data_IF_663248413291
#
_entry.id   IF_663248413291
#
_cell.length_a   1.000
_cell.length_b   1.000
_cell.length_c   1.000
_cell.angle_alpha   90.00
_cell.angle_beta   90.00
_cell.angle_gamma   90.00
#
_symmetry.space_group_name_H-M   'P 1'
#
loop_
_entity.id
_entity.type
_entity.pdbx_description
1 polymer ?
#
# COMPACT_ATOMS: atom_id res chain seq x y z
N UNK A 1 -7.58 2.24 21.51
CA UNK A 1 -7.13 0.67 21.46
C UNK A 1 -6.01 0.61 22.04
N UNK A 2 -4.71 1.70 22.24
CA UNK A 2 -3.52 1.72 23.04
C UNK A 2 -2.66 0.77 22.33
N UNK A 3 -2.74 0.25 20.78
CA UNK A 3 -1.81 -0.57 20.19
C UNK A 3 -1.07 0.55 19.63
N UNK A 4 0.86 0.36 19.39
CA UNK A 4 1.97 1.07 19.23
C UNK A 4 2.10 -0.16 17.91
N UNK A 5 2.44 0.91 17.09
CA UNK A 5 2.57 -0.01 15.46
C UNK A 5 4.14 0.07 15.50
N UNK A 6 5.09 0.82 16.40
CA UNK A 6 6.53 1.21 16.15
C UNK A 6 7.09 0.07 16.13
N UNK A 7 7.71 -0.19 14.80
CA UNK A 7 8.71 -1.14 15.11
C UNK A 7 7.77 -2.66 14.13
N UNK A 8 6.41 -2.45 13.59
CA UNK A 8 5.84 -3.22 13.21
C UNK A 8 5.69 -3.25 11.27
N UNK A 9 5.31 -4.03 11.20
CA UNK A 9 4.76 -3.83 9.53
C UNK A 9 3.46 -4.23 9.78
N UNK A 10 2.53 -3.39 8.92
CA UNK A 10 1.38 -2.88 9.09
C UNK A 10 0.26 -3.23 7.73
N UNK A 11 -0.05 -3.92 7.74
CA UNK A 11 -1.43 -4.53 6.77
C UNK A 11 -3.16 -3.46 7.13
N UNK A 12 -2.98 -3.18 5.64
CA UNK A 12 -3.54 -1.78 5.57
C UNK A 12 -4.40 -1.95 4.65
N UNK A 13 -6.00 -1.76 4.61
CA UNK A 13 -6.86 -1.90 3.52
C UNK A 13 -6.98 -0.40 2.49
N UNK A 14 -6.83 -0.56 1.22
CA UNK A 14 -7.50 0.66 0.36
C UNK A 14 -8.87 1.09 0.54
N UNK A 15 -8.51 2.27 0.01
CA UNK A 15 -10.14 3.23 0.44
C UNK A 15 -9.82 4.46 1.96
N UNK A 16 -11.34 4.96 1.81
CA UNK A 16 -11.25 6.33 2.97
C UNK A 16 -9.58 7.48 2.84
N UNK A 17 -8.93 6.85 2.32
CA UNK A 17 -7.71 7.75 2.18
C UNK A 17 -6.65 7.82 1.31
N UNK A 18 -5.84 8.77 0.89
CA UNK A 18 -5.33 8.36 -0.41
C UNK A 18 -4.21 7.34 0.22
N UNK A 19 -3.65 6.58 -0.64
CA UNK A 19 -2.70 5.15 -0.65
C UNK A 19 -1.41 6.02 -0.04
N UNK A 20 -0.84 7.14 -0.66
CA UNK A 20 0.42 7.78 -0.26
C UNK A 20 0.45 8.40 1.60
N UNK A 21 -1.10 8.76 1.81
CA UNK A 21 -1.28 9.61 3.23
C UNK A 21 -1.52 8.40 4.20
N UNK A 22 -1.66 7.05 3.85
CA UNK A 22 -2.39 6.03 4.40
C UNK A 22 -0.18 5.99 5.05
N UNK A 23 0.50 5.61 4.20
CA UNK A 23 1.71 5.00 4.28
C UNK A 23 2.83 6.43 4.98
N UNK A 24 2.63 6.95 4.30
CA UNK A 24 3.19 8.33 5.47
C UNK A 24 2.82 8.03 7.13
N UNK A 25 1.31 8.25 7.38
CA UNK A 25 0.95 8.21 8.61
C UNK A 25 1.77 7.39 9.46
N UNK A 26 1.23 5.87 8.95
CA UNK A 26 1.78 4.82 9.19
C UNK A 26 3.87 4.83 9.57
N UNK A 27 4.48 5.27 8.71
CA UNK A 27 6.26 5.19 8.69
C UNK A 27 6.29 6.86 9.87
N UNK A 28 5.11 7.69 10.03
CA UNK A 28 5.45 8.58 10.93
C UNK A 28 5.14 8.27 12.65
N UNK A 29 4.24 7.04 12.65
CA UNK A 29 4.22 6.19 13.72
C UNK A 29 4.85 5.11 14.08
N UNK A 30 5.95 4.67 13.20
CA UNK A 30 7.12 3.96 13.97
C UNK A 30 7.16 2.62 13.01
N UNK A 31 6.16 2.45 11.79
CA UNK A 31 5.74 1.50 11.31
C UNK A 31 7.36 1.19 10.44
N UNK A 32 7.75 -0.18 10.06
CA UNK A 32 8.58 -0.79 9.59
C UNK A 32 8.67 -0.90 7.77
N UNK A 33 7.23 -1.18 7.77
CA UNK A 33 6.56 -1.79 6.61
C UNK A 33 5.31 -1.57 6.45
N UNK A 34 4.98 -1.43 5.08
CA UNK A 34 3.40 -1.09 4.67
C UNK A 34 2.66 -2.62 3.90
N UNK A 35 1.82 -3.34 3.87
CA UNK A 35 1.25 -3.63 3.18
C UNK A 35 -0.33 -3.23 2.67
N UNK A 36 -0.51 -3.36 1.31
CA UNK A 36 -2.15 -3.06 0.61
C UNK A 36 -2.38 -3.65 0.49
N UNK A 37 -3.99 -4.29 0.85
CA UNK A 37 -4.71 -4.69 -0.04
C UNK A 37 -6.34 -4.00 -0.38
N UNK A 38 -7.31 -4.77 -1.16
CA UNK A 38 -7.96 -3.81 -1.78
C UNK A 38 -9.40 -5.52 -0.46
N UNK A 39 -10.10 -4.95 0.52
CA UNK A 39 -10.87 -5.68 1.44
C UNK A 39 -12.58 -6.28 0.15
N UNK A 40 -12.76 -7.34 0.18
CA UNK A 40 -13.80 -8.07 -0.89
C UNK A 40 -15.00 -7.23 -0.80
N UNK A 41 -15.36 -6.33 1.13
CA UNK A 41 -16.61 -5.71 0.82
C UNK A 41 -16.41 -4.89 0.19
N UNK A 42 -15.81 -3.88 -0.75
CA UNK A 42 -15.45 -3.02 -1.40
C UNK A 42 -15.40 -3.31 -2.87
N UNK A 43 -15.21 -4.62 -3.30
CA UNK A 43 -14.34 -4.82 -4.62
C UNK A 43 -15.42 -5.91 -5.25
N UNK A 44 -16.23 -6.75 -4.30
CA UNK A 44 -16.44 -7.94 -4.80
C UNK A 44 -17.80 -8.03 -4.71
N UNK A 45 -18.81 -8.84 -5.67
CA UNK A 45 -20.47 -9.00 -5.67
C UNK A 45 -20.77 -10.03 -4.84
N UNK A 46 -21.75 -10.32 -4.04
CA UNK A 46 -22.65 -11.34 -3.87
C UNK A 46 -22.53 -12.49 -4.49
N UNK A 47 -22.43 -12.48 -5.79
CA UNK A 47 -23.34 -13.35 -6.83
C UNK A 47 -22.36 -14.82 -6.71
N UNK A 48 -22.52 -16.06 -7.25
CA UNK A 48 -21.91 -17.10 -7.68
C UNK A 48 -21.18 -16.56 -9.22
N UNK A 49 -19.89 -17.18 -8.95
CA UNK A 49 -19.18 -16.43 -9.74
C UNK A 49 -18.90 -14.99 -10.03
N UNK A 50 -18.44 -14.55 -8.39
CA UNK A 50 -18.51 -13.06 -8.30
C UNK A 50 -17.34 -12.31 -8.75
N UNK A 51 -16.76 -13.10 -9.41
CA UNK A 51 -14.72 -12.29 -9.86
C UNK A 51 -14.45 -12.50 -11.42
N UNK A 52 -13.88 -11.84 -11.85
CA UNK A 52 -13.14 -12.12 -13.13
C UNK A 52 -12.66 -13.53 -13.33
N UNK A 53 -12.63 -13.81 -14.40
CA UNK A 53 -13.39 -13.89 -15.59
C UNK A 53 -14.99 -13.69 -15.37
N UNK A 54 -15.66 -14.32 -14.88
CA UNK A 54 -17.76 -14.36 -15.01
C UNK A 54 -17.89 -12.92 -14.62
N UNK A 55 -17.20 -11.71 -13.93
CA UNK A 55 -17.66 -11.03 -13.57
C UNK A 55 -16.73 -10.20 -13.54
N UNK A 56 -16.84 -8.52 -13.42
CA UNK A 56 -16.30 -7.27 -13.16
C UNK A 56 -15.53 -6.91 -12.10
N UNK A 57 -15.62 -7.68 -11.47
CA UNK A 57 -15.21 -7.55 -9.92
C UNK A 57 -13.95 -8.43 -9.45
N UNK A 58 -13.00 -7.73 -8.86
CA UNK A 58 -11.45 -8.06 -8.30
C UNK A 58 -11.35 -9.54 -7.82
N UNK A 59 -10.57 -10.33 -8.86
CA UNK A 59 -10.43 -11.50 -8.43
C UNK A 59 -9.45 -11.38 -7.10
N UNK A 60 -9.08 -12.74 -6.51
CA UNK A 60 -8.99 -13.07 -4.66
C UNK A 60 -7.46 -12.73 -4.93
N UNK A 61 -6.60 -12.79 -6.20
CA UNK A 61 -5.32 -12.79 -5.85
C UNK A 61 -4.53 -11.50 -7.06
N UNK A 62 -5.60 -10.72 -7.05
CA UNK A 62 -5.58 -9.45 -7.69
C UNK A 62 -4.81 -8.51 -6.77
N UNK A 63 -3.99 -7.55 -6.98
CA UNK A 63 -3.35 -6.56 -6.46
C UNK A 63 -3.30 -5.36 -7.16
N UNK A 64 -4.13 -3.94 -6.41
CA UNK A 64 -4.50 -2.58 -6.98
C UNK A 64 -2.37 -1.91 -7.16
N UNK A 65 -2.05 -1.75 -8.07
CA UNK A 65 -0.72 -1.20 -8.53
C UNK A 65 -0.85 0.36 -8.00
N UNK A 66 -0.03 1.50 -7.70
CA UNK A 66 -0.22 2.89 -7.72
C UNK A 66 1.01 3.18 -6.97
N UNK A 67 1.52 4.65 -7.67
CA UNK A 67 2.17 5.31 -7.06
C UNK A 67 1.97 5.55 -5.29
N UNK A 68 2.88 5.42 -4.54
CA UNK A 68 2.70 5.89 -3.15
C UNK A 68 3.97 7.33 -2.37
N UNK A 69 4.42 7.47 -3.78
CA UNK A 69 5.31 9.03 -3.84
C UNK A 69 3.95 10.57 -3.88
N UNK A 70 4.37 11.31 -3.25
CA UNK A 70 3.27 12.25 -3.17
C UNK A 70 3.38 13.46 -4.26
N UNK A 71 5.11 13.12 -4.64
CA UNK A 71 5.40 14.35 -6.04
C UNK A 71 4.56 14.41 -7.26
N UNK A 72 3.99 15.27 -7.87
CA UNK A 72 3.48 16.04 -9.07
C UNK A 72 5.06 15.80 -9.73
N UNK A 73 4.25 14.99 -11.33
CA UNK A 73 5.50 15.32 -12.12
C UNK A 73 6.69 14.46 -11.97
N UNK A 74 7.75 14.92 -12.34
CA UNK A 74 8.81 14.35 -12.43
C UNK A 74 9.25 14.63 -10.76
N UNK A 75 9.77 13.64 -9.79
CA UNK A 75 10.08 14.42 -8.86
C UNK A 75 11.76 14.83 -8.62
N UNK A 76 12.34 14.59 -9.32
CA UNK A 76 13.61 15.43 -9.40
C UNK A 76 13.90 16.78 -10.04
N UNK A 77 12.72 16.83 -10.55
CA UNK A 77 12.54 18.26 -11.53
C UNK A 77 11.63 19.23 -10.92
N UNK A 78 11.47 19.18 -9.66
CA UNK A 78 10.10 19.76 -8.95
C UNK A 78 9.94 21.46 -10.30
N UNK A 79 8.52 21.48 -10.06
CA UNK A 79 7.94 22.90 -10.59
C UNK A 79 8.36 22.92 -12.56
N UNK A 80 9.73 22.42 -12.94
CA UNK A 80 10.42 22.91 -13.88
C UNK A 80 10.24 21.27 -15.23
N UNK A 81 9.90 21.67 -16.33
CA UNK A 81 10.02 20.53 -17.20
C UNK A 81 11.59 19.28 -17.27
N UNK A 82 11.22 18.56 -17.11
CA UNK A 82 12.25 17.13 -17.03
C UNK A 82 12.74 16.91 -18.38
N UNK A 83 13.34 17.96 -18.74
CA UNK A 83 14.29 17.62 -19.95
C UNK A 83 15.95 17.19 -19.94
N UNK A 84 16.44 16.72 -21.00
CA UNK A 84 18.06 16.64 -20.77
C UNK A 84 19.01 17.77 -19.98
N UNK A 85 18.54 18.57 -20.14
CA UNK A 85 20.12 19.53 -19.83
C UNK A 85 19.04 20.43 -18.63
N UNK A 86 18.14 20.19 -17.70
CA UNK A 86 17.32 21.03 -16.92
C UNK A 86 18.44 20.18 -15.65
N UNK A 87 18.32 21.07 -14.58
CA UNK A 87 19.42 20.42 -13.39
C UNK A 87 18.39 19.68 -12.85
N UNK A 88 18.81 18.31 -12.23
CA UNK A 88 18.26 17.72 -10.72
C UNK A 88 18.33 18.28 -9.58
N UNK A 89 17.24 19.04 -9.06
CA UNK A 89 16.93 19.90 -7.80
C UNK A 89 17.04 18.75 -6.70
N UNK A 90 16.47 17.52 -6.79
CA UNK A 90 16.08 16.65 -5.72
C UNK A 90 16.81 15.69 -5.63
N UNK A 91 17.00 14.79 -5.09
CA UNK A 91 17.56 13.10 -5.16
C UNK A 91 16.32 12.68 -3.99
N UNK A 92 16.42 10.96 -4.31
CA UNK A 92 15.67 10.17 -4.04
C UNK A 92 15.84 10.37 -1.94
N UNK A 93 16.76 10.39 -1.66
CA UNK A 93 16.76 10.56 -0.34
C UNK A 93 16.40 12.04 0.06
N UNK A 94 17.00 13.20 -0.39
CA UNK A 94 15.94 14.18 -0.21
C UNK A 94 14.54 14.23 -0.17
N UNK A 95 14.22 13.47 -0.73
CA UNK A 95 12.86 13.36 -1.35
C UNK A 95 12.21 12.46 -0.24
N UNK A 96 12.78 11.34 0.61
CA UNK A 96 12.69 10.28 1.74
C UNK A 96 12.78 11.24 2.89
N UNK A 97 13.23 12.32 2.86
CA UNK A 97 13.69 12.79 4.05
C UNK A 97 12.55 14.12 4.12
N UNK A 98 12.36 14.71 2.83
CA UNK A 98 10.88 15.25 2.73
C UNK A 98 9.52 14.85 3.22
N UNK A 99 9.52 13.40 3.43
CA UNK A 99 8.19 12.53 3.20
C UNK A 99 7.68 12.49 2.09
N UNK A 100 8.42 12.77 0.93
CA UNK A 100 7.69 12.82 -0.54
C UNK A 100 7.38 11.41 -1.06
N UNK A 101 8.66 11.02 -0.70
CA UNK A 101 8.79 9.24 -1.37
C UNK A 101 8.77 8.25 0.24
N UNK A 102 8.33 7.13 0.21
CA UNK A 102 8.44 6.32 1.50
C UNK A 102 9.78 6.10 2.00
N UNK A 103 10.14 6.11 2.80
CA UNK A 103 11.12 6.00 3.74
C UNK A 103 10.97 4.22 4.28
N UNK A 104 10.11 3.79 3.97
CA UNK A 104 9.84 2.11 4.26
C UNK A 104 9.40 1.02 3.28
N UNK A 105 9.78 0.03 2.96
CA UNK A 105 9.03 -0.84 2.35
C UNK A 105 7.57 -0.89 2.11
N UNK A 106 6.81 -0.96 0.87
CA UNK A 106 5.28 -1.02 0.74
C UNK A 106 5.48 -2.36 -0.18
N UNK A 107 4.18 -2.46 -0.07
CA UNK A 107 4.17 -3.53 -1.11
C UNK A 107 2.10 -3.68 -1.18
N UNK A 108 1.72 -3.47 -2.46
CA UNK A 108 0.30 -4.13 -3.01
C UNK A 108 0.43 -6.06 -2.60
N UNK A 109 -0.56 -6.53 -2.07
CA UNK A 109 -1.08 -8.00 -2.16
C UNK A 109 -2.54 -8.12 -2.94
N UNK A 110 -2.92 -9.10 -3.54
CA UNK A 110 -4.30 -9.88 -3.31
C UNK A 110 -5.14 -9.41 -1.65
N UNK A 111 -6.56 -9.75 -1.72
CA UNK A 111 -7.14 -10.24 -0.66
C UNK A 111 -7.08 -11.79 -0.27
N UNK A 112 -7.21 -12.66 -1.04
CA UNK A 112 -6.76 -13.88 -0.64
C UNK A 112 -5.40 -14.39 0.16
N UNK A 113 -4.51 -13.35 0.00
CA UNK A 113 -2.81 -13.66 0.69
C UNK A 113 -3.14 -12.52 2.03
N UNK A 114 -3.90 -11.43 2.22
CA UNK A 114 -4.06 -10.79 3.23
C UNK A 114 -4.94 -11.51 4.38
N UNK A 115 -5.96 -12.36 3.68
CA UNK A 115 -7.07 -13.09 4.28
C UNK A 115 -5.93 -14.44 5.42
N UNK A 116 -4.82 -15.18 4.48
CA UNK A 116 -4.15 -15.92 4.98
C UNK A 116 -3.18 -15.37 6.20
N UNK A 117 -2.62 -14.14 5.98
CA UNK A 117 -1.74 -13.45 6.65
C UNK A 117 -2.99 -12.91 7.76
N UNK A 118 -3.69 -12.58 8.28
CA UNK A 118 -4.92 -12.64 9.12
C UNK A 118 -5.28 -13.25 9.51
N UNK A 119 -5.51 -15.13 8.80
CA UNK A 119 -5.66 -15.71 9.67
C UNK A 119 -4.43 -17.02 10.29
N UNK A 120 -3.19 -16.56 9.74
CA UNK A 120 -1.93 -16.22 10.79
C UNK A 120 -2.06 -15.95 12.04
N UNK A 121 -2.13 -15.01 11.96
CA UNK A 121 -1.97 -13.85 12.87
C UNK A 121 -2.86 -14.60 14.53
N UNK A 122 -1.68 -14.47 15.22
CA UNK A 122 -2.74 -15.02 16.87
C UNK A 122 -2.99 -13.90 17.65
N UNK A 123 -3.29 -12.58 17.60
CA UNK A 123 -3.94 -11.91 18.29
C UNK A 123 -5.14 -11.75 17.99
N UNK A 124 -6.17 -10.55 19.00
CA UNK A 124 -7.19 -10.93 19.55
C UNK A 124 -8.10 -10.58 17.92
N UNK A 125 -9.17 -11.25 17.66
CA UNK A 125 -9.83 -10.88 16.77
C UNK A 125 -10.90 -9.66 16.78
N UNK A 126 -10.87 -9.10 15.97
CA UNK A 126 -11.63 -7.88 15.39
C UNK A 126 -13.04 -8.37 15.67
N UNK A 127 -13.62 -7.77 16.52
CA UNK A 127 -15.47 -7.81 16.87
C UNK A 127 -16.13 -7.03 16.55
N UNK A 128 -15.73 -5.74 16.10
CA UNK A 128 -15.82 -3.92 15.73
C UNK A 128 -16.45 -4.11 14.04
N UNK A 129 -17.65 -4.10 13.99
CA UNK A 129 -18.05 -4.20 12.67
C UNK A 129 -17.64 -2.79 11.98
N UNK A 130 -16.98 -1.91 12.03
CA UNK A 130 -16.61 -0.70 11.29
C UNK A 130 -15.09 -1.23 10.97
N UNK A 131 -14.63 -1.77 11.56
CA UNK A 131 -12.98 -3.01 11.17
C UNK A 131 -13.14 -3.78 10.97
N UNK A 132 -14.26 -4.84 10.40
CA UNK A 132 -15.08 -6.05 9.85
C UNK A 132 -14.58 -5.62 7.87
N UNK A 133 -14.57 -6.25 7.50
CA UNK A 133 -15.17 -6.46 5.99
C UNK A 133 -15.22 -7.55 5.23
N UNK A 134 -15.04 -8.22 4.20
CA UNK A 134 -15.51 -9.24 3.76
C UNK A 134 -14.75 -10.43 3.15
N UNK A 135 -13.73 -10.73 4.26
CA UNK A 135 -12.90 -11.37 4.74
C UNK A 135 -13.59 -12.37 5.31
N UNK A 136 -13.38 -14.22 5.99
CA UNK A 136 -13.44 -14.40 7.32
C UNK A 136 -12.93 -13.93 8.35
N UNK A 137 -11.86 -13.58 8.77
CA UNK A 137 -11.49 -13.20 10.12
C UNK A 137 -10.78 -11.89 9.56
N UNK A 138 -10.57 -10.97 10.70
CA UNK A 138 -9.50 -9.66 11.30
C UNK A 138 -9.20 -9.53 12.25
N UNK A 139 -7.55 -9.49 12.76
CA UNK A 139 -7.26 -9.76 13.90
C UNK A 139 -5.82 -8.78 13.73
N UNK A 140 -5.95 -7.41 14.65
CA UNK A 140 -5.87 -6.80 15.54
C UNK A 140 -4.43 -6.35 15.19
N UNK A 141 -3.33 -7.38 15.64
CA UNK A 141 -1.67 -7.50 16.03
C UNK A 141 -1.48 -9.03 15.57
N UNK A 142 -0.13 -9.22 15.84
CA UNK A 142 0.13 -10.72 15.76
C UNK A 142 1.46 -10.19 16.18
N UNK A 143 2.38 -11.26 17.31
CA UNK A 143 3.78 -11.25 17.83
C UNK A 143 4.49 -12.40 16.83
N UNK A 144 4.03 -12.81 15.98
CA UNK A 144 4.76 -14.05 14.82
C UNK A 144 5.87 -13.15 14.14
N UNK A 145 6.89 -13.83 13.93
CA UNK A 145 7.93 -13.17 13.37
C UNK A 145 7.03 -13.05 11.81
N UNK A 146 7.15 -12.37 10.86
CA UNK A 146 6.56 -11.62 9.21
C UNK A 146 8.05 -11.04 8.35
N UNK A 147 8.30 -11.31 7.62
CA UNK A 147 9.32 -10.80 6.55
C UNK A 147 8.48 -10.43 5.67
N UNK A 148 8.96 -8.93 5.25
CA UNK A 148 9.00 -8.46 4.17
C UNK A 148 9.73 -7.60 3.13
N UNK A 149 9.97 -8.02 2.13
CA UNK A 149 10.61 -8.42 1.01
C UNK A 149 10.29 -7.55 0.00
N UNK A 150 10.76 -6.32 -0.29
CA UNK A 150 10.60 -4.98 -1.48
C UNK A 150 12.15 -5.00 -2.28
N UNK A 151 12.59 -5.02 -3.30
CA UNK A 151 13.30 -4.55 -4.35
C UNK A 151 13.51 -4.01 -5.20
N UNK A 152 12.15 -3.07 -5.14
CA UNK A 152 11.88 -1.76 -5.98
C UNK A 152 13.03 -1.27 -6.15
N UNK A 153 13.36 -0.36 -7.27
CA UNK A 153 14.62 -0.04 -7.62
C UNK A 153 14.18 1.90 -8.05
N UNK A 154 14.78 2.57 -8.13
CA UNK A 154 14.37 3.64 -8.90
C UNK A 154 15.25 4.34 -10.00
N UNK A 155 14.68 4.64 -10.84
CA UNK A 155 15.73 4.73 -12.36
C UNK A 155 14.85 5.99 -13.11
N UNK A 156 15.74 6.44 -13.87
CA UNK A 156 15.20 7.42 -14.76
C UNK A 156 14.59 7.11 -16.29
N UNK A 157 13.59 7.33 -16.67
CA UNK A 157 13.05 7.07 -17.98
C UNK A 157 12.82 8.41 -18.94
N UNK A 158 12.83 7.89 -20.32
CA UNK A 158 12.12 8.28 -21.20
C UNK A 158 11.01 7.91 -20.90
N UNK A 159 9.90 8.96 -21.26
CA UNK A 159 8.38 9.00 -21.36
C UNK A 159 7.71 10.03 -22.84
N UNK A 160 7.10 9.52 -23.76
CA UNK A 160 7.07 10.01 -25.00
C UNK A 160 5.53 10.33 -25.19
N UNK A 161 5.30 11.45 -24.90
CA UNK A 161 4.00 11.90 -24.90
C UNK A 161 3.43 11.84 -26.48
N UNK A 162 2.19 11.07 -27.12
CA UNK A 162 1.57 11.05 -28.44
C UNK A 162 0.46 12.55 -28.40
N UNK A 163 0.37 13.54 -28.80
CA UNK A 163 0.31 14.40 -29.54
C UNK A 163 -1.07 13.63 -30.48
#
# INVERSE_FOLDING_TARGET
MGISIDGAIVLMRYGALVRSEKVEEAERRGAIGVILYNDPAQYVTSSKNATFPHSTSLPGSAAQRGSVGRVPGDPLTPILPSLPYVTRSETIESLRRKKLLPGIPVTPIGYDDAQRIMEYMDGPVVTRNDWTGGMSTYVWYSRRKFQLNVRSRYYSRTNRNRG
#
